data_IF_832206222115
#
_entry.id   IF_832206222115
#
_cell.length_a   1.000
_cell.length_b   1.000
_cell.length_c   1.000
_cell.angle_alpha   90.00
_cell.angle_beta   90.00
_cell.angle_gamma   90.00
#
_symmetry.space_group_name_H-M   'P 1'
#
loop_
_entity.id
_entity.type
_entity.pdbx_description
1 polymer ?
#
# COMPACT_ATOMS: atom_id res chain seq x y z
N UNK A 1 17.11 -8.35 21.85
CA UNK A 1 17.91 -8.02 21.65
C UNK A 1 18.54 -8.96 20.30
N UNK A 2 19.25 -7.97 19.35
CA UNK A 2 19.70 -8.70 18.49
C UNK A 2 21.26 -8.94 18.87
N UNK A 3 21.82 -10.22 17.97
CA UNK A 3 23.30 -10.47 18.57
C UNK A 3 24.44 -9.17 17.87
N UNK A 4 25.02 -8.48 18.03
CA UNK A 4 25.98 -7.44 18.20
C UNK A 4 26.39 -7.43 16.33
N UNK A 5 26.80 -8.96 16.17
CA UNK A 5 27.58 -9.25 15.17
C UNK A 5 27.04 -8.87 14.11
N UNK A 6 25.30 -9.18 14.37
CA UNK A 6 24.24 -9.00 13.28
C UNK A 6 23.74 -7.49 13.09
N UNK A 7 23.71 -6.89 14.30
CA UNK A 7 23.59 -5.38 13.82
C UNK A 7 24.51 -4.81 12.86
N UNK A 8 25.87 -5.23 13.06
CA UNK A 8 26.74 -4.32 12.95
C UNK A 8 27.02 -4.58 11.46
N UNK A 9 26.20 -5.91 10.72
CA UNK A 9 26.12 -6.27 9.44
C UNK A 9 24.55 -5.16 8.96
N UNK A 10 23.48 -5.39 9.69
CA UNK A 10 22.75 -4.07 8.83
C UNK A 10 23.37 -2.50 9.10
N UNK A 11 23.87 -2.46 9.50
CA UNK A 11 24.84 -0.78 9.51
C UNK A 11 25.86 -1.01 8.26
N UNK A 12 26.21 -1.90 8.23
CA UNK A 12 27.21 -1.44 7.37
C UNK A 12 26.51 -1.73 6.26
N UNK A 13 25.65 -2.62 5.71
CA UNK A 13 24.63 -2.12 4.40
C UNK A 13 23.96 -1.38 4.41
N UNK A 14 23.39 -0.54 5.21
CA UNK A 14 22.88 1.13 5.83
C UNK A 14 23.61 2.29 5.00
N UNK A 15 24.77 2.04 5.50
CA UNK A 15 26.33 2.96 5.38
C UNK A 15 26.73 2.86 3.38
N UNK A 16 26.50 1.59 3.19
CA UNK A 16 26.92 1.17 1.62
C UNK A 16 26.24 1.81 1.26
N UNK A 17 24.55 2.48 1.26
CA UNK A 17 23.23 2.62 0.07
C UNK A 17 24.66 3.72 -0.03
N UNK A 18 24.64 3.83 -1.25
CA UNK A 18 24.99 5.27 -2.09
C UNK A 18 23.85 6.34 -1.46
N UNK A 19 25.15 7.81 -1.00
CA UNK A 19 24.29 8.98 -0.35
C UNK A 19 23.63 9.53 -1.36
N UNK A 20 23.19 9.83 -2.67
CA UNK A 20 22.60 9.71 -3.26
C UNK A 20 21.15 9.05 -3.37
N UNK A 21 20.81 7.95 -2.73
CA UNK A 21 19.68 7.22 -2.69
C UNK A 21 19.51 7.27 -1.03
N UNK A 22 19.68 8.09 0.13
CA UNK A 22 20.00 7.35 1.70
C UNK A 22 19.10 8.40 1.60
N UNK A 23 17.78 9.43 1.43
CA UNK A 23 16.99 10.12 1.69
C UNK A 23 15.83 8.93 0.59
N UNK A 24 15.69 8.55 0.15
CA UNK A 24 15.02 7.27 -0.63
C UNK A 24 14.83 6.36 0.21
N UNK A 25 15.92 5.92 0.24
CA UNK A 25 15.89 4.80 1.58
C UNK A 25 15.56 4.58 2.75
N UNK A 26 15.61 6.38 3.81
CA UNK A 26 15.11 6.67 4.49
C UNK A 26 13.25 6.85 4.51
N UNK A 27 12.72 7.39 3.50
CA UNK A 27 11.59 7.15 3.17
C UNK A 27 10.69 5.85 3.27
N UNK A 28 11.32 4.58 2.41
CA UNK A 28 11.23 3.55 2.53
C UNK A 28 11.45 2.66 4.11
N UNK A 29 12.35 3.00 4.44
CA UNK A 29 12.13 2.38 5.90
C UNK A 29 10.97 2.96 6.81
N UNK A 30 11.08 4.54 6.32
CA UNK A 30 9.89 5.30 7.19
C UNK A 30 8.34 4.43 7.08
N UNK A 31 8.23 4.60 5.43
CA UNK A 31 7.34 3.77 5.61
C UNK A 31 6.63 2.37 5.59
N UNK A 32 7.64 1.60 5.67
CA UNK A 32 7.41 0.07 5.75
C UNK A 32 6.98 -0.14 7.44
N UNK A 33 7.98 0.59 8.40
CA UNK A 33 7.94 0.99 9.51
C UNK A 33 6.08 1.36 9.70
N UNK A 34 5.73 2.68 9.43
CA UNK A 34 4.43 2.53 9.66
C UNK A 34 3.19 1.74 9.02
N UNK A 35 3.96 0.88 8.46
CA UNK A 35 2.81 -0.27 7.70
C UNK A 35 2.51 -1.27 8.53
N UNK A 36 1.69 -2.21 9.23
CA UNK A 36 0.93 -2.84 9.85
C UNK A 36 1.05 -4.08 9.12
N UNK A 37 0.97 -4.32 7.54
CA UNK A 37 1.23 -5.34 6.67
C UNK A 37 1.80 -4.87 5.27
N UNK A 38 2.76 -5.78 4.80
CA UNK A 38 3.12 -6.01 3.46
C UNK A 38 2.40 -4.78 2.69
N UNK A 39 2.99 -3.55 2.03
CA UNK A 39 2.43 -2.93 1.27
C UNK A 39 2.36 -3.79 -0.29
N UNK A 40 1.82 -3.33 -1.25
CA UNK A 40 2.43 -3.55 -2.92
C UNK A 40 3.02 -2.97 -3.55
N UNK A 41 4.09 -3.13 -3.99
CA UNK A 41 5.48 -3.01 -4.86
C UNK A 41 4.23 -1.78 -5.43
N UNK A 42 3.17 -1.76 -5.51
CA UNK A 42 2.35 -0.61 -6.98
C UNK A 42 2.35 0.42 -5.82
N UNK A 43 1.69 0.07 -4.68
CA UNK A 43 1.98 1.01 -3.71
C UNK A 43 3.07 1.87 -3.61
N UNK A 44 3.78 1.43 -3.08
CA UNK A 44 5.64 1.99 -3.19
C UNK A 44 5.98 2.72 -5.03
N UNK A 45 5.45 2.00 -5.50
CA UNK A 45 5.81 3.12 -7.18
C UNK A 45 4.92 4.12 -7.09
N UNK A 46 3.54 4.36 -6.39
CA UNK A 46 2.88 5.57 -6.31
C UNK A 46 3.33 6.55 -5.21
N UNK A 47 4.31 5.96 -4.08
CA UNK A 47 4.95 6.49 -3.27
C UNK A 47 6.04 7.33 -3.53
N UNK A 48 6.87 7.03 -4.58
CA UNK A 48 8.27 6.96 -5.39
C UNK A 48 8.10 8.25 -5.91
N UNK A 49 6.43 8.97 -6.25
CA UNK A 49 6.57 10.37 -7.15
C UNK A 49 7.20 11.33 -5.90
N UNK A 50 7.42 12.43 -6.70
CA UNK A 50 8.03 13.75 -5.97
C UNK A 50 7.10 13.68 -4.75
N UNK A 51 5.91 14.07 -5.51
CA UNK A 51 4.32 14.94 -4.64
C UNK A 51 3.17 13.55 -4.96
N UNK A 52 3.24 12.62 -4.04
CA UNK A 52 2.17 12.18 -4.10
C UNK A 52 0.72 12.48 -3.98
N UNK A 53 0.49 13.58 -2.72
CA UNK A 53 -0.85 14.59 -2.27
C UNK A 53 -0.96 15.20 -4.21
N UNK A 54 -0.15 16.13 -4.43
CA UNK A 54 -0.45 16.58 -5.44
C UNK A 54 -1.17 15.96 -6.73
N UNK A 55 -0.09 14.46 -6.84
CA UNK A 55 -0.43 13.81 -7.93
C UNK A 55 -1.89 13.11 -7.98
N UNK A 56 -2.27 12.87 -6.71
CA UNK A 56 -3.59 12.37 -6.78
C UNK A 56 -4.60 13.13 -6.70
N UNK A 57 -4.82 14.42 -6.19
CA UNK A 57 -5.41 15.61 -6.52
C UNK A 57 -5.56 16.15 -7.64
N UNK A 58 -4.88 16.00 -8.38
CA UNK A 58 -4.28 16.86 -9.78
C UNK A 58 -5.01 15.69 -10.96
N UNK A 59 -4.95 14.14 -10.37
CA UNK A 59 -5.33 13.05 -11.10
C UNK A 59 -6.28 13.07 -12.03
N UNK A 60 -6.93 12.62 -13.13
CA UNK A 60 -8.37 12.05 -13.79
C UNK A 60 -8.44 10.75 -12.96
N UNK A 61 -9.57 9.92 -12.56
CA UNK A 61 -9.88 8.74 -12.66
C UNK A 61 -9.74 8.01 -13.80
N UNK A 62 -8.58 7.03 -14.11
CA UNK A 62 -8.26 6.71 -15.47
C UNK A 62 -7.95 5.12 -14.67
N UNK A 63 -8.40 4.38 -14.98
CA UNK A 63 -7.92 3.04 -15.03
C UNK A 63 -6.08 2.49 -15.31
N UNK A 64 -5.83 2.05 -14.50
CA UNK A 64 -4.13 1.71 -15.07
C UNK A 64 -4.08 0.56 -16.18
N UNK A 65 -3.48 0.31 -17.41
CA UNK A 65 -3.46 -0.71 -17.87
C UNK A 65 -2.33 -1.91 -17.24
N UNK A 66 -2.41 -2.94 -17.96
CA UNK A 66 -1.52 -3.91 -18.02
C UNK A 66 0.21 -3.79 -18.05
N UNK A 67 -0.17 -2.30 -19.16
CA UNK A 67 1.35 -2.04 -19.55
C UNK A 67 2.07 -1.34 -18.96
N UNK A 68 0.91 -0.52 -18.33
CA UNK A 68 1.90 1.03 -17.24
C UNK A 68 1.82 -0.15 -15.82
N UNK A 69 0.98 -1.39 -15.48
CA UNK A 69 1.50 -1.25 -13.89
C UNK A 69 2.91 -2.17 -14.12
N UNK A 70 2.44 -3.27 -15.44
CA UNK A 70 3.67 -3.84 -15.27
C UNK A 70 5.53 -2.76 -15.62
N UNK A 71 5.33 -1.84 -16.34
CA UNK A 71 5.92 -0.87 -16.06
C UNK A 71 6.36 -0.07 -15.10
N UNK A 72 5.28 0.38 -14.15
CA UNK A 72 5.51 0.95 -12.64
C UNK A 72 6.08 -0.40 -12.01
N UNK A 73 5.74 -1.38 -11.65
CA UNK A 73 6.29 -2.67 -10.71
C UNK A 73 7.66 -2.87 -11.18
N UNK A 74 8.20 -3.09 -12.39
CA UNK A 74 9.51 -3.21 -12.88
C UNK A 74 10.49 -2.47 -12.72
N UNK A 75 10.18 -1.04 -13.02
CA UNK A 75 10.83 0.25 -12.46
C UNK A 75 10.99 0.37 -10.73
N UNK A 76 10.61 0.24 -9.45
CA UNK A 76 10.45 0.04 -8.73
C UNK A 76 10.88 -1.05 -7.99
N UNK A 77 10.98 -1.95 -8.34
CA UNK A 77 11.29 -3.12 -8.07
C UNK A 77 12.90 -3.09 -8.25
N UNK A 78 13.48 -2.12 -9.33
CA UNK A 78 15.24 -2.05 -9.34
C UNK A 78 15.65 -0.51 -8.13
N UNK A 79 14.57 0.35 -8.19
CA UNK A 79 14.59 1.34 -6.99
C UNK A 79 14.61 1.14 -5.49
N UNK A 80 14.30 -0.29 -5.15
CA UNK A 80 14.19 -0.49 -4.08
C UNK A 80 15.44 -1.31 -4.03
N UNK A 81 15.86 -2.28 -4.74
CA UNK A 81 17.24 -3.38 -4.46
C UNK A 81 18.51 -2.31 -4.80
N UNK A 82 18.05 -1.07 -5.15
CA UNK A 82 19.59 0.02 -5.30
C UNK A 82 19.31 0.65 -3.73
N UNK A 83 18.09 0.87 -3.26
CA UNK A 83 17.88 1.82 -1.79
C UNK A 83 17.98 1.27 -1.06
N UNK A 84 17.77 -0.33 -0.68
CA UNK A 84 17.18 -1.03 0.44
C UNK A 84 18.56 -1.93 0.51
N UNK A 85 19.30 -2.54 -0.37
CA UNK A 85 20.28 -3.77 -0.17
C UNK A 85 19.93 -4.46 0.89
N UNK A 86 19.37 -5.51 0.51
CA UNK A 86 18.51 -6.48 0.61
C UNK A 86 17.68 -6.26 2.08
N UNK A 87 17.59 -5.16 2.48
CA UNK A 87 16.90 -4.78 3.87
C UNK A 87 15.60 -5.44 3.76
N UNK A 88 15.18 -5.14 2.56
CA UNK A 88 13.60 -5.06 1.73
C UNK A 88 13.75 -5.83 0.71
N UNK A 89 12.62 -7.03 0.77
CA UNK A 89 12.72 -7.92 -0.08
C UNK A 89 11.36 -8.25 -1.06
N UNK A 90 10.74 -8.38 -2.26
CA UNK A 90 9.80 -8.14 -2.67
C UNK A 90 9.10 -9.58 -3.18
N UNK A 91 8.29 -10.12 -2.22
CA UNK A 91 7.55 -11.23 -1.87
C UNK A 91 6.21 -11.46 -3.00
N UNK A 92 5.75 -12.67 -3.60
CA UNK A 92 4.74 -13.02 -4.06
C UNK A 92 3.38 -13.62 -3.34
N UNK A 93 2.25 -12.83 -3.31
CA UNK A 93 1.03 -13.35 -3.00
C UNK A 93 1.20 -14.68 -2.67
N UNK A 94 1.46 -15.68 -2.82
CA UNK A 94 1.38 -17.36 -2.85
C UNK A 94 2.89 -17.60 -2.28
N UNK A 95 3.41 -16.73 -1.45
CA UNK A 95 4.80 -17.39 -0.66
C UNK A 95 4.19 -17.30 0.93
N UNK A 96 3.26 -16.99 1.03
CA UNK A 96 2.52 -16.44 2.65
C UNK A 96 2.54 -17.68 3.04
N UNK A 97 2.93 -18.54 4.00
CA UNK A 97 2.14 -19.60 4.60
C UNK A 97 1.27 -19.42 5.27
N UNK A 98 0.02 -19.01 4.83
CA UNK A 98 -1.16 -18.76 5.03
C UNK A 98 -2.67 -19.73 4.06
N UNK A 99 -2.78 -20.92 5.27
CA UNK A 99 -3.92 -22.00 3.95
C UNK A 99 -5.10 -20.24 3.47
N UNK A 100 -4.98 -19.78 2.34
CA UNK A 100 -6.19 -19.05 2.42
C UNK A 100 -6.91 -20.43 0.54
N UNK A 101 -8.07 -20.63 1.14
CA UNK A 101 -8.80 -21.02 0.33
C UNK A 101 -9.42 -20.37 -1.02
N UNK A 102 -9.25 -19.48 -0.36
CA UNK A 102 -9.95 -17.85 -0.96
C UNK A 102 -9.06 -17.68 -2.18
N UNK A 103 -7.77 -17.78 -1.98
CA UNK A 103 -6.73 -17.33 -3.21
C UNK A 103 -6.78 -18.29 -3.78
N UNK A 104 -6.49 -19.60 -3.14
CA UNK A 104 -6.62 -21.00 -4.18
C UNK A 104 -7.76 -21.11 -5.67
N UNK A 105 -8.84 -20.41 -4.91
CA UNK A 105 -10.06 -20.41 -5.85
C UNK A 105 -10.30 -19.21 -6.74
N UNK A 106 -9.27 -18.24 -6.63
CA UNK A 106 -9.14 -17.13 -7.38
C UNK A 106 -8.00 -17.47 -8.32
N UNK A 107 -7.05 -17.98 -8.13
CA UNK A 107 -6.12 -18.21 -9.05
C UNK A 107 -6.49 -19.94 -9.61
N UNK A 108 -7.57 -20.50 -9.18
CA UNK A 108 -8.28 -22.11 -10.19
C UNK A 108 -8.87 -21.77 -11.14
N UNK A 109 -9.43 -20.16 -11.67
CA UNK A 109 -10.32 -19.61 -12.82
C UNK A 109 -9.27 -18.89 -13.80
N UNK A 110 -7.94 -19.41 -13.32
CA UNK A 110 -7.36 -18.83 -14.69
C UNK A 110 -6.06 -19.78 -14.71
N UNK A 111 -6.33 -20.88 -15.48
CA UNK A 111 -5.19 -22.52 -15.31
C UNK A 111 -4.06 -21.76 -15.90
N UNK A 112 -3.19 -21.78 -15.04
CA UNK A 112 -1.74 -22.10 -15.38
C UNK A 112 -0.75 -22.32 -13.92
N UNK A 113 -1.21 -23.57 -13.40
CA UNK A 113 -0.33 -23.78 -12.28
C UNK A 113 1.51 -23.55 -13.03
N UNK A 114 2.39 -22.66 -12.33
CA UNK A 114 3.78 -22.57 -12.86
C UNK A 114 3.82 -22.49 -10.86
N UNK A 115 5.23 -23.71 -11.03
CA UNK A 115 5.85 -23.67 -10.31
C UNK A 115 6.69 -22.67 -10.07
N UNK A 116 6.74 -21.60 -9.44
CA UNK A 116 7.61 -20.30 -9.76
C UNK A 116 8.40 -20.60 -8.34
N UNK A 117 9.84 -20.83 -9.28
CA UNK A 117 11.29 -20.70 -8.11
C UNK A 117 11.38 -19.66 -7.32
N UNK A 118 11.91 -19.64 -5.81
CA UNK A 118 12.53 -19.24 -5.57
C UNK A 118 13.05 -18.19 -6.04
N UNK A 119 12.85 -16.51 -5.97
CA UNK A 119 13.27 -15.98 -6.90
C UNK A 119 14.80 -15.58 -6.51
N UNK A 120 15.86 -15.53 -7.68
CA UNK A 120 16.83 -15.71 -8.32
C UNK A 120 16.96 -14.05 -9.14
N UNK A 121 17.63 -13.32 -8.54
CA UNK A 121 17.64 -11.45 -9.23
C UNK A 121 17.18 -11.35 -10.46
N UNK A 122 16.66 -12.22 -10.94
CA UNK A 122 16.24 -11.67 -13.18
C UNK A 122 14.97 -12.04 -13.75
N UNK A 123 14.65 -12.93 -12.91
CA UNK A 123 13.26 -12.88 -13.84
C UNK A 123 11.70 -13.11 -12.78
N UNK A 124 11.24 -11.51 -12.78
CA UNK A 124 10.27 -11.42 -11.90
C UNK A 124 9.06 -11.48 -13.27
N UNK A 125 7.99 -12.63 -12.66
CA UNK A 125 6.96 -12.85 -13.20
C UNK A 125 6.15 -11.26 -14.06
N UNK A 126 5.39 -11.14 -15.17
CA UNK A 126 4.00 -10.26 -15.23
C UNK A 126 3.18 -10.09 -14.20
N UNK A 127 3.68 -8.81 -13.26
CA UNK A 127 2.39 -8.82 -12.59
C UNK A 127 0.70 -8.32 -13.95
N UNK A 128 0.02 -9.08 -13.39
CA UNK A 128 -1.42 -8.50 -13.99
C UNK A 128 -2.50 -8.41 -13.40
N UNK A 129 -1.94 -8.26 -11.19
CA UNK A 129 -2.63 -7.92 -10.75
C UNK A 129 -1.88 -7.02 -9.78
N UNK A 130 -2.40 -6.01 -9.41
CA UNK A 130 -2.37 -4.72 -8.25
C UNK A 130 -1.91 -5.18 -6.76
N UNK A 131 -1.79 -6.95 -6.76
CA UNK A 131 -1.29 -6.84 -5.17
C UNK A 131 -0.36 -8.15 -5.36
N UNK A 132 -0.22 -8.46 -6.72
CA UNK A 132 1.18 -9.57 -6.86
C UNK A 132 2.24 -9.90 -6.02
N UNK A 133 2.77 -8.40 -5.97
CA UNK A 133 3.88 -8.64 -5.31
C UNK A 133 3.89 -7.36 -4.34
N UNK A 134 4.36 -8.05 -3.12
CA UNK A 134 4.60 -7.28 -1.58
C UNK A 134 5.69 -6.97 -1.39
N UNK A 135 6.23 -5.51 -0.82
CA UNK A 135 7.42 -5.57 0.14
C UNK A 135 7.42 -5.98 1.19
N UNK A 136 8.61 -7.03 2.15
CA UNK A 136 8.58 -7.10 3.21
C UNK A 136 9.80 -7.46 3.35
N UNK A 137 10.19 -7.20 4.93
CA UNK A 137 11.65 -7.40 5.43
C UNK A 137 11.84 -9.05 5.23
N UNK A 138 13.39 -8.82 4.67
CA UNK A 138 14.07 -9.83 4.25
C UNK A 138 14.37 -10.94 5.28
N UNK A 139 14.08 -9.79 6.77
CA UNK A 139 13.76 -10.86 8.08
C UNK A 139 13.33 -10.78 9.27
N UNK A 140 13.18 -10.88 10.34
CA UNK A 140 11.95 -10.14 11.09
C UNK A 140 13.05 -9.53 12.19
N UNK A 141 14.43 -10.09 12.39
CA UNK A 141 15.37 -9.22 12.97
C UNK A 141 15.78 -7.92 12.38
N UNK A 142 15.52 -7.55 11.07
CA UNK A 142 15.80 -6.59 10.45
C UNK A 142 14.81 -5.37 10.66
N UNK A 143 13.27 -5.56 10.92
CA UNK A 143 12.12 -5.25 11.43
C UNK A 143 12.74 -4.51 13.27
N UNK A 144 12.93 -5.36 13.60
CA UNK A 144 13.22 -4.99 15.17
C UNK A 144 14.77 -3.99 15.05
N UNK A 145 15.71 -4.65 14.04
CA UNK A 145 16.77 -3.18 13.85
C UNK A 145 16.36 -2.06 13.66
N UNK A 146 15.53 -1.92 12.27
CA UNK A 146 14.61 -0.34 11.86
C UNK A 146 14.32 0.15 12.72
N UNK A 147 13.58 -0.68 13.83
CA UNK A 147 13.11 0.15 14.96
C UNK A 147 13.26 0.57 16.00
N UNK A 148 14.87 0.26 15.87
CA UNK A 148 15.43 0.96 17.13
C UNK A 148 15.87 2.23 17.04
N UNK A 149 15.96 3.23 18.51
CA UNK A 149 15.60 4.28 18.52
C UNK A 149 16.78 5.14 18.02
N UNK A 150 18.21 4.61 17.84
CA UNK A 150 19.26 5.15 17.05
C UNK A 150 19.14 5.38 15.67
N UNK A 151 18.30 3.94 14.96
CA UNK A 151 18.08 3.70 13.63
C UNK A 151 17.09 4.80 13.36
N UNK A 152 15.61 5.05 14.29
CA UNK A 152 14.61 5.77 13.91
C UNK A 152 15.45 7.04 14.00
N UNK A 153 16.45 8.02 14.64
CA UNK A 153 16.71 8.92 15.00
C UNK A 153 17.58 9.50 13.61
N UNK A 154 18.42 8.54 12.93
CA UNK A 154 19.27 8.33 11.57
C UNK A 154 18.28 8.88 10.54
N UNK A 155 17.22 8.18 9.93
CA UNK A 155 16.19 8.17 9.22
C UNK A 155 15.77 9.49 9.60
N UNK A 156 15.19 10.11 10.64
CA UNK A 156 14.14 11.40 10.93
C UNK A 156 15.48 12.45 10.45
N UNK A 157 16.40 12.02 10.51
CA UNK A 157 17.56 13.56 10.20
C UNK A 157 17.95 13.19 8.53
N UNK A 158 17.61 12.47 8.05
CA UNK A 158 17.68 12.27 6.54
C UNK A 158 16.19 13.05 5.86
N UNK A 159 15.08 12.71 6.03
CA UNK A 159 14.09 13.11 5.78
C UNK A 159 13.65 14.40 6.01
N UNK A 160 13.23 14.84 4.92
CA UNK A 160 12.37 16.50 5.26
C UNK A 160 11.28 16.64 5.85
N UNK A 161 11.18 17.80 6.40
CA UNK A 161 10.11 18.11 7.29
C UNK A 161 8.94 18.32 6.46
N UNK A 162 8.63 18.25 5.33
CA UNK A 162 7.56 18.39 4.53
C UNK A 162 6.91 16.97 4.33
N UNK A 163 7.99 15.66 4.66
CA UNK A 163 7.36 14.15 4.31
C UNK A 163 6.76 13.92 5.45
N UNK A 164 5.66 13.32 5.13
CA UNK A 164 4.22 12.79 5.93
C UNK A 164 4.09 11.22 5.30
N UNK A 165 4.61 10.35 5.61
CA UNK A 165 3.98 9.02 5.42
C UNK A 165 2.89 8.65 5.87
N UNK A 166 2.43 8.98 6.32
CA UNK A 166 0.93 8.37 6.43
C UNK A 166 0.03 9.43 5.60
N UNK A 167 0.65 10.65 5.21
CA UNK A 167 -0.55 11.55 4.19
C UNK A 167 0.08 11.17 2.76
N UNK A 168 1.47 10.79 2.68
CA UNK A 168 1.78 10.18 1.34
C UNK A 168 1.03 8.36 1.13
N UNK A 169 0.93 7.87 2.18
CA UNK A 169 0.59 6.63 1.96
C UNK A 169 -1.37 6.21 1.86
N UNK A 170 -2.15 7.83 2.71
CA UNK A 170 -3.23 7.75 2.14
C UNK A 170 -3.09 8.04 0.84
N UNK A 171 -2.48 8.73 0.54
CA UNK A 171 -2.62 9.84 -1.37
C UNK A 171 -1.99 8.40 -2.08
N UNK A 172 -1.21 7.14 -1.85
CA UNK A 172 -1.19 6.86 -2.37
C UNK A 172 -2.25 5.20 -2.99
N UNK A 173 -2.91 4.68 -1.64
CA UNK A 173 -4.47 4.08 -1.82
C UNK A 173 -5.26 4.79 -2.60
N UNK A 174 -5.39 6.19 -2.50
CA UNK A 174 -6.64 6.92 -3.02
C UNK A 174 -5.98 7.12 -4.21
N UNK A 175 -4.92 7.02 -5.22
CA UNK A 175 -4.51 7.11 -6.24
C UNK A 175 -4.68 5.70 -7.20
N UNK A 176 -4.66 4.30 -6.16
CA UNK A 176 -4.87 2.99 -6.80
C UNK A 176 -6.79 3.31 -7.00
N UNK A 177 -7.34 3.49 -6.06
CA UNK A 177 -9.10 3.54 -6.12
C UNK A 177 -9.53 5.03 -7.46
N UNK A 178 -8.94 5.19 -8.03
CA UNK A 178 -8.43 6.60 -9.01
C UNK A 178 -8.39 5.11 -10.31
N UNK A 179 -7.17 4.48 -10.07
CA UNK A 179 -6.57 3.56 -11.18
C UNK A 179 -6.87 1.72 -11.01
N UNK A 180 -7.97 1.58 -10.78
CA UNK A 180 -8.95 0.29 -10.81
C UNK A 180 -9.27 0.20 -12.28
N UNK A 181 -8.86 -1.37 -13.01
CA UNK A 181 -8.97 -1.56 -14.36
C UNK A 181 -10.54 -1.20 -14.87
N UNK A 182 -10.51 -1.10 -15.76
CA UNK A 182 -11.76 -0.67 -16.44
C UNK A 182 -12.06 -2.24 -17.11
N UNK A 183 -13.54 -2.56 -16.92
CA UNK A 183 -13.99 -3.64 -17.71
C UNK A 183 -14.11 -5.18 -16.51
N UNK A 184 -13.56 -4.72 -15.26
CA UNK A 184 -13.41 -6.15 -14.58
C UNK A 184 -14.64 -5.93 -13.88
N UNK A 185 -15.15 -7.06 -13.69
CA UNK A 185 -16.80 -7.68 -12.31
C UNK A 185 -16.35 -7.13 -11.64
N UNK A 186 -17.41 -6.62 -10.98
CA UNK A 186 -17.48 -5.89 -9.26
C UNK A 186 -17.19 -7.18 -8.32
N UNK A 187 -17.57 -8.08 -8.71
CA UNK A 187 -17.11 -9.08 -7.91
C UNK A 187 -15.22 -9.66 -7.33
N UNK A 188 -14.97 -8.88 -8.54
CA UNK A 188 -13.47 -9.61 -8.59
C UNK A 188 -12.79 -8.04 -8.48
N UNK A 189 -13.11 -6.85 -8.34
CA UNK A 189 -12.66 -6.00 -7.70
C UNK A 189 -12.95 -5.30 -6.39
N UNK A 190 -14.54 -6.47 -5.82
CA UNK A 190 -14.65 -5.80 -4.79
C UNK A 190 -13.80 -5.78 -3.72
N UNK A 191 -12.85 -7.10 -3.21
CA UNK A 191 -12.26 -6.86 -2.22
C UNK A 191 -10.90 -5.81 -2.09
N UNK A 192 -10.56 -5.79 -3.26
CA UNK A 192 -9.54 -4.82 -3.92
C UNK A 192 -10.05 -3.50 -3.08
N UNK A 193 -11.37 -3.38 -3.71
CA UNK A 193 -11.10 -1.64 -3.28
C UNK A 193 -12.00 -1.87 -2.06
N UNK A 194 -12.43 -2.57 -1.24
CA UNK A 194 -12.71 -2.52 0.08
C UNK A 194 -11.40 -2.30 0.96
N UNK A 195 -10.53 -3.31 0.72
CA UNK A 195 -8.82 -2.83 0.93
C UNK A 195 -8.33 -1.42 0.90
N UNK A 196 -8.11 -1.04 -0.65
CA UNK A 196 -7.57 0.64 -0.80
C UNK A 196 -8.79 1.50 -0.14
N UNK A 197 -9.61 1.08 -0.28
CA UNK A 197 -10.32 2.48 0.88
C UNK A 197 -10.49 2.89 2.47
N UNK A 198 -10.15 1.20 2.83
CA UNK A 198 -9.97 0.93 4.15
C UNK A 198 -8.43 1.49 4.75
N UNK A 199 -7.16 1.29 3.65
CA UNK A 199 -6.05 1.93 3.92
C UNK A 199 -5.77 3.36 4.06
N UNK A 200 -6.75 4.15 2.65
CA UNK A 200 -6.92 5.36 2.61
C UNK A 200 -7.60 5.98 3.73
N UNK A 201 -8.39 5.79 4.04
CA UNK A 201 -9.37 5.91 5.07
C UNK A 201 -8.54 5.70 6.56
N UNK A 202 -8.11 4.57 7.01
CA UNK A 202 -6.85 4.56 7.90
C UNK A 202 -5.70 5.07 8.24
N UNK A 203 -4.96 5.11 6.96
CA UNK A 203 -3.99 6.31 7.29
C UNK A 203 -4.14 7.57 7.21
N UNK A 204 -5.82 8.52 6.62
CA UNK A 204 -5.82 9.56 6.98
C UNK A 204 -6.09 10.13 8.58
N UNK A 205 -6.46 8.81 9.20
CA UNK A 205 -7.25 9.08 10.25
C UNK A 205 -5.64 9.01 11.11
N UNK A 206 -4.73 7.72 10.84
CA UNK A 206 -3.67 8.02 11.71
C UNK A 206 -2.59 9.35 11.39
N UNK A 207 -2.25 9.49 10.38
CA UNK A 207 -1.86 11.04 10.41
C UNK A 207 -2.38 12.13 11.24
N UNK A 208 -3.71 12.58 11.51
CA UNK A 208 -4.12 13.44 12.52
C UNK A 208 -4.18 13.34 14.12
N UNK A 209 -3.85 11.79 14.03
CA UNK A 209 -3.00 11.46 15.46
C UNK A 209 -1.67 11.18 15.75
N UNK A 210 -1.26 11.00 14.91
CA UNK A 210 0.57 10.51 15.12
C UNK A 210 1.38 11.44 13.99
N UNK A 211 0.76 12.10 12.79
CA UNK A 211 1.00 12.94 11.98
C UNK A 211 1.94 14.27 12.38
N UNK A 212 3.21 14.72 12.04
CA UNK A 212 3.94 15.65 12.03
C UNK A 212 2.76 17.13 12.07
N UNK A 213 2.06 17.19 11.52
CA UNK A 213 1.28 18.22 10.97
C UNK A 213 -0.63 17.30 11.55
N UNK A 214 -1.04 17.47 12.53
CA UNK A 214 -1.85 17.31 13.23
C UNK A 214 -3.35 18.18 12.76
N UNK A 215 -3.46 18.14 11.37
CA UNK A 215 -4.39 18.62 10.64
C UNK A 215 -5.03 17.37 9.89
N UNK A 216 -7.07 17.91 9.70
CA UNK A 216 -7.92 16.60 9.22
C UNK A 216 -6.99 16.74 7.49
N UNK A 217 -6.91 15.61 7.12
CA UNK A 217 -6.85 15.37 5.71
C UNK A 217 -7.89 15.34 4.74
N UNK A 218 -8.26 16.05 5.05
CA UNK A 218 -9.65 16.62 4.21
C UNK A 218 -10.01 16.79 2.70
N UNK A 219 -8.65 17.31 2.03
CA UNK A 219 -8.54 17.28 0.86
C UNK A 219 -8.40 15.87 -0.02
N UNK A 220 -7.91 15.07 0.41
CA UNK A 220 -8.02 13.40 0.79
C UNK A 220 -8.61 13.10 0.41
N UNK A 221 -9.74 13.11 1.61
CA UNK A 221 -10.94 12.37 2.25
C UNK A 221 -12.24 13.08 1.39
N UNK A 222 -12.28 14.44 0.55
CA UNK A 222 -13.40 14.69 -0.07
C UNK A 222 -12.78 13.86 -1.30
N UNK A 223 -11.78 13.91 -2.01
CA UNK A 223 -11.57 13.37 -3.06
C UNK A 223 -11.31 12.02 -2.91
N UNK A 224 -11.73 11.55 -2.28
CA UNK A 224 -11.83 9.74 -1.80
C UNK A 224 -13.75 9.27 -2.22
N UNK A 225 -14.28 10.65 -1.42
CA UNK A 225 -15.73 10.95 -1.86
C UNK A 225 -16.26 10.89 -3.00
N UNK A 226 -15.67 11.94 -3.57
CA UNK A 226 -15.60 11.77 -4.94
C UNK A 226 -15.52 11.35 -6.06
N UNK A 227 -14.33 10.07 -5.66
CA UNK A 227 -14.26 9.47 -6.72
C UNK A 227 -14.63 8.27 -6.12
N UNK A 228 -15.62 7.97 -4.94
CA UNK A 228 -16.38 6.90 -4.54
C UNK A 228 -17.38 7.07 -5.56
N UNK A 229 -18.45 8.07 -5.29
CA UNK A 229 -19.35 8.91 -6.06
C UNK A 229 -19.48 8.78 -7.57
N UNK A 230 -18.44 8.89 -7.96
CA UNK A 230 -18.36 8.92 -9.58
C UNK A 230 -17.93 7.04 -9.79
N UNK A 231 -17.70 5.97 -8.98
CA UNK A 231 -17.90 4.88 -9.42
C UNK A 231 -19.11 3.84 -8.80
N UNK A 232 -19.98 4.97 -7.72
CA UNK A 232 -21.16 4.63 -7.20
C UNK A 232 -22.21 4.48 -8.67
N UNK A 233 -21.92 5.92 -9.44
CA UNK A 233 -22.30 6.03 -10.49
C UNK A 233 -22.43 5.31 -11.57
N UNK A 234 -21.15 4.85 -11.38
CA UNK A 234 -21.31 3.40 -12.58
C UNK A 234 -21.55 2.33 -12.32
N UNK A 235 -20.93 1.77 -10.61
CA UNK A 235 -21.59 0.26 -10.40
C UNK A 235 -23.01 0.27 -9.62
N UNK A 236 -23.82 0.85 -9.39
CA UNK A 236 -25.10 1.29 -8.54
C UNK A 236 -24.62 0.65 -7.22
N UNK A 237 -26.16 0.49 -7.13
CA UNK A 237 -26.09 -0.46 -5.29
C UNK A 237 -25.10 -1.36 -4.75
N UNK A 238 -24.65 -2.69 -5.79
CA UNK A 238 -23.61 -3.39 -5.42
C UNK A 238 -22.40 -2.78 -5.05
N UNK A 239 -21.60 -1.70 -5.45
CA UNK A 239 -21.04 -1.14 -4.36
C UNK A 239 -20.43 -0.65 -3.48
N UNK A 240 -22.28 -0.65 -2.83
CA UNK A 240 -22.28 -0.44 -1.18
C UNK A 240 -22.53 -1.83 -0.42
N UNK A 241 -22.92 -2.56 -1.25
CA UNK A 241 -22.89 -4.38 -0.94
C UNK A 241 -21.68 -4.54 -0.64
N UNK A 242 -20.23 -4.13 -1.03
CA UNK A 242 -19.33 -4.05 -1.10
C UNK A 242 -18.71 -3.98 0.88
N UNK A 243 -19.28 -3.00 1.01
CA UNK A 243 -18.83 -2.41 2.72
C UNK A 243 -20.07 -2.64 3.48
N UNK A 244 -21.22 -3.67 3.11
CA UNK A 244 -21.87 -3.99 4.13
C UNK A 244 -22.25 -5.38 4.15
N UNK A 245 -21.71 -6.41 3.60
CA UNK A 245 -21.49 -7.85 3.42
C UNK A 245 -20.47 -8.38 5.00
N UNK A 246 -21.17 -9.13 6.17
CA UNK A 246 -20.67 -9.45 7.13
C UNK A 246 -19.14 -10.55 6.82
N UNK A 247 -19.90 -11.59 5.86
CA UNK A 247 -18.88 -12.05 5.98
C UNK A 247 -17.24 -12.51 5.39
N UNK A 248 -17.16 -11.02 4.82
CA UNK A 248 -15.41 -11.04 4.57
C UNK A 248 -14.77 -10.38 4.98
N UNK A 249 -15.28 -9.87 6.52
CA UNK A 249 -14.65 -9.66 7.41
C UNK A 249 -14.35 -10.07 9.25
N UNK A 250 -13.07 -10.76 8.58
CA UNK A 250 -12.40 -11.49 9.67
C UNK A 250 -11.69 -10.30 10.47
N UNK A 251 -10.87 -10.13 11.70
CA UNK A 251 -11.03 -9.38 12.52
C UNK A 251 -11.15 -7.96 12.89
N UNK A 252 -12.09 -7.13 11.52
CA UNK A 252 -11.92 -5.32 11.23
C UNK A 252 -13.32 -5.71 12.12
N UNK A 253 -14.13 -6.02 13.07
CA UNK A 253 -15.67 -5.31 13.66
C UNK A 253 -15.40 -4.18 14.07
N UNK A 254 -13.87 -3.78 14.41
CA UNK A 254 -13.67 -2.34 14.74
C UNK A 254 -13.97 -1.08 13.91
N UNK A 255 -13.57 -1.83 12.44
CA UNK A 255 -13.72 -0.60 11.47
C UNK A 255 -14.96 -0.87 10.36
N UNK A 256 -16.12 -1.53 10.58
CA UNK A 256 -17.65 -1.58 10.03
C UNK A 256 -18.09 -0.56 11.32
N UNK A 257 -17.66 -0.31 12.49
CA UNK A 257 -18.13 0.66 13.21
C UNK A 257 -17.30 2.05 13.30
N UNK A 258 -16.37 2.01 12.79
CA UNK A 258 -15.02 3.52 12.20
C UNK A 258 -15.53 3.80 11.13
N UNK A 259 -15.95 2.98 10.02
CA UNK A 259 -16.11 3.12 8.44
C UNK A 259 -17.87 3.28 8.70
N UNK A 260 -18.05 2.81 9.03
CA UNK A 260 -19.91 2.87 9.29
C UNK A 260 -20.26 4.20 10.20
N UNK A 261 -19.50 4.86 11.70
CA UNK A 261 -19.66 5.85 11.91
C UNK A 261 -19.25 6.94 10.66
N UNK A 262 -18.02 6.91 10.10
CA UNK A 262 -17.57 8.11 9.28
C UNK A 262 -18.16 7.95 7.61
N UNK A 263 -18.67 6.77 6.78
CA UNK A 263 -18.99 6.44 5.20
C UNK A 263 -21.13 6.76 5.97
N UNK A 264 -21.27 6.36 7.10
CA UNK A 264 -23.05 6.74 7.10
C UNK A 264 -22.77 8.17 7.35
N UNK A 265 -21.71 9.14 8.14
CA UNK A 265 -21.72 10.50 7.82
C UNK A 265 -21.32 11.48 6.86
N UNK A 266 -20.77 10.89 6.50
CA UNK A 266 -20.42 11.22 4.79
C UNK A 266 -21.53 10.34 3.82
N UNK A 267 -22.39 9.84 3.89
CA UNK A 267 -23.82 9.19 2.58
C UNK A 267 -24.68 9.93 3.71
N UNK A 268 -24.97 10.38 4.82
CA UNK A 268 -25.81 11.36 5.42
C UNK A 268 -25.82 12.71 5.49
N UNK A 269 -24.46 13.26 4.94
CA UNK A 269 -23.99 14.44 4.57
C UNK A 269 -23.99 14.99 3.25
N UNK A 270 -24.70 14.10 2.36
CA UNK A 270 -24.94 14.38 0.79
C UNK A 270 -26.04 13.42 -0.06
N UNK A 271 -26.88 13.02 0.69
CA UNK A 271 -28.50 12.36 0.43
C UNK A 271 -27.92 11.22 -0.31
N UNK A 272 -27.15 10.91 -0.30
CA UNK A 272 -26.89 9.51 -1.03
C UNK A 272 -27.02 8.30 -0.65
N UNK A 273 -28.51 8.23 0.31
CA UNK A 273 -29.35 7.24 0.71
C UNK A 273 -30.83 7.81 0.22
N UNK A 274 -30.91 7.84 -0.81
CA UNK A 274 -32.42 7.85 -1.42
C UNK A 274 -32.20 6.80 -2.74
#
# INVERSE_FOLDING_TARGET
>A
MLPTDLEAYFRHMLNNVDSTYRVEAAKCFDIVLQSKRALSLLTYSFLDEDDPVRLVLASHIKPLTAIDLRSRCRAMSKRLNARCQDLLEITTATQTSIPSTALEALLQSSGRRTNIPRSTKSNFPTPDDFQLYRVDFLHRTVRDFLEADEMRGMFSSRLLAIFDSLRWLCASFLQQVKCLPPGLSLASIRPLFVTLVENATCFARESEFCGQNSSPQTDLLDELERVIAVLYSKFGANLLNSFMEPDTFGPIRHLTEAVGGSFTAICVRRDLFL
#
